data_IF_896326170835
#
_entry.id   IF_896326170835
#
_cell.length_a   1.000
_cell.length_b   1.000
_cell.length_c   1.000
_cell.angle_alpha   90.00
_cell.angle_beta   90.00
_cell.angle_gamma   90.00
#
_symmetry.space_group_name_H-M   'P 1'
#
loop_
_entity.id
_entity.type
_entity.pdbx_description
1 polymer ?
#
# COMPACT_ATOMS: atom_id res chain seq x y z
N UNK A 1 3.69 31.05 -30.13
CA UNK A 1 4.33 30.26 -31.17
C UNK A 1 4.00 29.03 -30.73
N UNK A 2 2.83 28.33 -31.52
CA UNK A 2 2.81 26.91 -30.89
C UNK A 2 3.46 25.97 -31.45
N UNK A 3 4.17 24.91 -31.05
CA UNK A 3 5.43 24.09 -31.57
C UNK A 3 3.94 22.90 -32.06
N UNK A 4 3.76 23.11 -33.92
CA UNK A 4 3.67 21.95 -33.96
C UNK A 4 4.78 20.56 -34.31
N UNK A 5 5.18 20.42 -33.29
CA UNK A 5 6.08 18.69 -33.48
C UNK A 5 5.09 17.79 -34.60
N UNK A 6 5.39 17.56 -35.65
CA UNK A 6 5.31 17.03 -36.69
C UNK A 6 5.19 15.67 -36.02
N UNK A 7 4.50 14.39 -35.50
CA UNK A 7 4.85 13.10 -34.79
C UNK A 7 5.70 12.27 -35.55
N UNK A 8 6.63 12.43 -34.88
CA UNK A 8 8.28 11.26 -36.19
C UNK A 8 7.23 10.15 -36.21
N UNK A 9 6.71 9.32 -37.24
CA UNK A 9 6.76 7.92 -37.41
C UNK A 9 7.53 7.18 -36.98
N UNK A 10 7.13 6.49 -35.60
CA UNK A 10 7.72 5.22 -34.73
C UNK A 10 7.89 4.49 -35.57
N UNK A 11 9.27 4.24 -35.13
CA UNK A 11 9.88 2.91 -35.78
C UNK A 11 9.02 1.62 -35.56
N UNK A 12 8.58 0.81 -36.59
CA UNK A 12 7.73 -0.49 -36.51
C UNK A 12 8.39 -1.57 -35.38
N UNK A 13 10.26 -1.09 -35.65
CA UNK A 13 10.40 -2.45 -34.67
C UNK A 13 10.82 -2.06 -33.21
N UNK A 14 10.18 -0.88 -32.55
CA UNK A 14 9.96 -0.42 -31.09
C UNK A 14 9.39 -1.33 -30.22
N UNK A 15 8.30 -2.07 -31.08
CA UNK A 15 7.52 -3.09 -30.41
C UNK A 15 7.77 -4.39 -30.33
N UNK A 16 8.97 -4.66 -31.68
CA UNK A 16 9.47 -6.36 -31.73
C UNK A 16 9.83 -6.84 -30.24
N UNK A 17 10.35 -5.49 -29.12
CA UNK A 17 10.95 -6.01 -28.16
C UNK A 17 9.61 -6.37 -26.95
N UNK A 18 8.81 -5.43 -27.43
CA UNK A 18 7.76 -5.76 -26.25
C UNK A 18 7.31 -7.25 -26.53
N UNK A 19 7.27 -7.71 -25.14
CA UNK A 19 6.85 -9.35 -25.26
C UNK A 19 5.31 -9.43 -25.00
N UNK A 20 5.21 -9.11 -23.53
CA UNK A 20 3.95 -8.68 -22.91
C UNK A 20 4.03 -7.88 -21.33
N UNK A 21 4.82 -6.46 -21.64
CA UNK A 21 4.55 -5.90 -20.58
C UNK A 21 4.69 -5.99 -19.26
N UNK A 22 4.67 -7.14 -18.74
CA UNK A 22 4.67 -7.41 -17.20
C UNK A 22 5.72 -7.24 -16.78
N UNK A 23 6.77 -7.19 -17.33
CA UNK A 23 8.16 -7.05 -16.54
C UNK A 23 9.13 -5.48 -16.90
N UNK A 24 8.08 -5.16 -17.98
CA UNK A 24 8.74 -3.36 -18.07
C UNK A 24 8.64 -2.39 -16.92
N UNK A 25 9.87 -1.67 -17.29
CA UNK A 25 9.81 -0.46 -16.60
C UNK A 25 8.81 0.57 -17.13
N UNK A 26 8.40 1.00 -18.33
CA UNK A 26 7.18 1.45 -19.08
C UNK A 26 6.29 0.40 -19.17
N UNK A 27 4.93 1.40 -18.53
CA UNK A 27 3.76 0.62 -18.82
C UNK A 27 3.20 1.26 -20.43
N UNK A 28 2.59 0.39 -21.27
CA UNK A 28 1.94 1.33 -22.53
C UNK A 28 0.47 1.11 -21.71
N UNK A 29 -0.41 1.89 -21.82
CA UNK A 29 -1.56 1.53 -21.28
C UNK A 29 -2.51 2.51 -22.32
N UNK A 30 -3.80 1.79 -22.49
CA UNK A 30 -5.05 2.74 -23.16
C UNK A 30 -5.37 4.04 -21.89
N UNK A 31 -6.08 5.36 -22.30
CA UNK A 31 -6.43 5.98 -21.50
C UNK A 31 -7.26 5.42 -20.20
N UNK A 32 -8.03 4.28 -20.65
CA UNK A 32 -9.02 3.84 -20.06
C UNK A 32 -8.39 2.92 -18.39
N UNK A 33 -7.32 2.03 -19.05
CA UNK A 33 -6.63 1.30 -18.22
C UNK A 33 -5.47 2.35 -17.20
N UNK A 34 -5.26 3.57 -17.74
CA UNK A 34 -4.59 4.08 -17.30
C UNK A 34 -4.95 5.10 -15.88
N UNK A 35 -6.36 4.83 -16.06
CA UNK A 35 -7.00 5.59 -15.30
C UNK A 35 -7.72 4.54 -14.09
N UNK A 36 -7.74 3.19 -14.74
CA UNK A 36 -7.75 1.99 -14.05
C UNK A 36 -6.70 1.89 -13.30
N UNK A 37 -5.76 2.06 -13.81
CA UNK A 37 -4.01 1.97 -12.96
C UNK A 37 -4.10 2.91 -11.87
N UNK A 38 -4.30 4.34 -11.70
CA UNK A 38 -4.54 5.00 -11.47
C UNK A 38 -5.30 5.10 -10.17
N UNK A 39 -6.14 4.65 -10.18
CA UNK A 39 -7.63 4.11 -9.37
C UNK A 39 -7.12 3.18 -8.46
N UNK A 40 -6.57 2.24 -8.48
CA UNK A 40 -5.95 1.10 -7.83
C UNK A 40 -4.65 1.54 -7.42
N UNK A 41 -3.78 2.25 -7.73
CA UNK A 41 -2.64 3.21 -6.69
C UNK A 41 -3.14 3.84 -5.82
N UNK A 42 -4.40 4.81 -6.02
CA UNK A 42 -4.26 5.30 -5.37
C UNK A 42 -5.08 5.01 -3.90
N UNK A 43 -6.08 3.67 -4.05
CA UNK A 43 -6.70 2.85 -3.19
C UNK A 43 -5.90 1.93 -1.82
N UNK A 44 -4.78 1.40 -2.55
CA UNK A 44 -3.69 0.89 -2.24
C UNK A 44 -3.12 2.12 -1.27
N UNK A 45 -2.71 3.50 -1.38
CA UNK A 45 -1.99 4.08 -0.68
C UNK A 45 -2.74 4.58 0.39
N UNK A 46 -4.40 5.11 -0.31
CA UNK A 46 -5.42 5.38 0.98
C UNK A 46 -5.30 3.71 2.11
N UNK A 47 -5.60 2.62 1.88
CA UNK A 47 -5.27 1.21 2.35
C UNK A 47 -4.43 1.71 3.47
N UNK A 48 -2.84 1.56 2.56
CA UNK A 48 -1.76 1.60 3.76
C UNK A 48 -1.38 2.74 4.17
N UNK A 49 -1.86 3.96 4.20
CA UNK A 49 -1.42 5.43 4.94
C UNK A 49 0.02 5.68 5.00
N UNK A 50 0.38 5.47 3.87
CA UNK A 50 2.30 5.30 4.11
C UNK A 50 2.60 7.46 4.21
N UNK A 51 3.42 7.60 4.98
CA UNK A 51 3.84 8.46 5.45
C UNK A 51 5.36 8.90 5.39
N UNK A 52 6.13 9.78 4.43
CA UNK A 52 7.36 9.65 4.45
C UNK A 52 7.24 9.03 3.06
N UNK A 53 8.87 9.56 2.65
CA UNK A 53 8.87 9.31 1.20
C UNK A 53 9.04 7.26 1.08
N UNK A 54 9.58 7.24 1.89
CA UNK A 54 10.17 5.49 2.28
C UNK A 54 9.12 4.90 2.14
N UNK A 55 8.19 5.10 3.21
CA UNK A 55 6.60 4.11 3.11
C UNK A 55 5.77 4.32 1.48
N UNK A 56 6.36 5.79 1.63
CA UNK A 56 5.42 5.90 0.10
C UNK A 56 6.16 5.24 -1.13
N UNK A 57 7.16 4.71 -1.13
CA UNK A 57 7.59 4.51 -2.09
C UNK A 57 7.47 2.75 -2.15
N UNK A 58 7.41 2.17 -0.87
CA UNK A 58 7.20 0.90 -0.83
C UNK A 58 5.79 0.51 -0.96
N UNK A 59 4.79 1.79 -0.75
CA UNK A 59 3.26 1.48 -1.09
C UNK A 59 3.11 1.32 -2.45
N UNK A 60 3.56 2.15 -3.09
CA UNK A 60 3.48 2.45 -4.29
C UNK A 60 4.02 0.99 -5.44
N UNK A 61 5.29 0.66 -4.52
CA UNK A 61 5.90 -0.84 -5.30
C UNK A 61 4.59 -2.14 -5.14
N UNK A 62 4.27 -1.83 -3.94
CA UNK A 62 3.09 -2.74 -3.61
C UNK A 62 2.17 -2.67 -4.38
N UNK A 63 1.42 -1.73 -4.65
CA UNK A 63 0.34 -1.12 -5.70
C UNK A 63 1.06 -2.13 -7.24
N UNK A 64 1.82 -1.35 -7.57
CA UNK A 64 2.39 -1.81 -8.86
C UNK A 64 2.85 -3.80 -8.87
N UNK A 65 3.23 -3.89 -8.10
CA UNK A 65 3.37 -5.32 -8.15
C UNK A 65 2.02 -6.36 -7.63
N UNK A 66 1.05 -5.98 -7.09
CA UNK A 66 0.08 -6.19 -7.40
C UNK A 66 -1.25 -6.30 -8.38
N UNK A 67 -1.04 -5.03 -9.01
CA UNK A 67 -1.33 -4.75 -10.48
C UNK A 67 -0.83 -5.71 -11.45
N UNK A 68 0.72 -5.85 -11.42
CA UNK A 68 0.96 -7.04 -12.46
C UNK A 68 0.59 -8.55 -12.10
N UNK A 69 0.42 -8.60 -11.24
CA UNK A 69 -0.32 -9.77 -10.46
C UNK A 69 -1.42 -10.25 -11.30
N UNK A 70 -2.46 -9.28 -10.55
CA UNK A 70 -3.72 -8.97 -11.57
C UNK A 70 -3.73 -9.12 -13.15
N UNK A 71 -2.94 -8.40 -13.53
CA UNK A 71 -2.58 -8.63 -15.23
C UNK A 71 -1.82 -10.00 -15.66
N UNK A 72 -1.34 -10.66 -14.52
CA UNK A 72 -0.84 -11.78 -15.13
C UNK A 72 -2.00 -12.64 -15.46
N UNK A 73 -2.75 -12.75 -14.13
CA UNK A 73 -3.79 -13.70 -14.56
C UNK A 73 -4.94 -13.17 -15.47
N UNK A 74 -4.91 -11.92 -16.03
CA UNK A 74 -6.19 -11.49 -16.62
C UNK A 74 -5.35 -12.03 -18.55
N UNK A 75 -3.96 -11.87 -18.25
CA UNK A 75 -3.30 -12.82 -19.96
C UNK A 75 -3.53 -14.12 -19.72
N UNK A 76 -3.30 -14.62 -18.92
CA UNK A 76 -3.78 -16.35 -18.81
C UNK A 76 -5.13 -16.33 -19.19
N UNK A 77 -5.97 -16.05 -18.65
CA UNK A 77 -7.24 -16.48 -19.04
C UNK A 77 -7.84 -16.16 -20.08
N UNK A 78 -7.53 -14.87 -20.91
CA UNK A 78 -7.51 -14.00 -22.06
C UNK A 78 -6.82 -15.23 -23.37
N UNK A 79 -5.70 -15.88 -22.85
CA UNK A 79 -4.81 -17.00 -23.84
C UNK A 79 -5.55 -18.33 -24.09
N UNK A 80 -6.05 -18.85 -22.77
CA UNK A 80 -7.30 -19.70 -22.71
C UNK A 80 -8.81 -19.48 -23.55
N UNK A 81 -8.83 -18.05 -23.51
CA UNK A 81 -10.36 -18.11 -24.22
C UNK A 81 -10.39 -18.02 -25.47
N UNK A 82 -8.63 -17.53 -25.81
CA UNK A 82 -8.00 -17.54 -27.31
C UNK A 82 -7.89 -18.85 -28.08
N UNK A 83 -7.52 -19.83 -27.01
CA UNK A 83 -7.40 -21.08 -27.95
C UNK A 83 -8.35 -21.89 -27.78
N UNK A 84 -9.67 -21.42 -26.94
CA UNK A 84 -10.99 -22.34 -26.83
C UNK A 84 -11.96 -21.72 -28.18
N UNK A 85 -11.41 -20.54 -29.12
CA UNK A 85 -12.24 -19.87 -29.54
C UNK A 85 -11.73 -20.57 -31.04
N UNK A 86 -10.82 -21.11 -31.28
CA UNK A 86 -9.68 -21.58 -32.13
C UNK A 86 -10.52 -22.80 -32.48
N UNK A 87 -10.72 -23.30 -34.22
CA UNK A 87 -10.76 -24.50 -34.44
C UNK A 87 -10.31 -25.60 -34.21
N UNK A 88 -11.11 -26.62 -33.23
CA UNK A 88 -10.02 -27.78 -32.43
C UNK A 88 -9.89 -28.85 -33.88
N UNK A 89 -8.65 -29.88 -33.80
CA UNK A 89 -7.95 -30.76 -34.34
C UNK A 89 -8.68 -31.92 -34.20
N UNK A 90 -9.21 -31.95 -32.80
CA UNK A 90 -10.40 -33.01 -32.51
C UNK A 90 -11.79 -33.13 -32.27
N UNK A 91 -12.37 -33.58 -32.96
CA UNK A 91 -14.18 -33.38 -32.79
C UNK A 91 -14.80 -34.93 -32.34
N UNK A 92 -15.13 -34.68 -30.74
CA UNK A 92 -15.84 -35.80 -30.19
C UNK A 92 -17.35 -35.52 -30.65
N UNK A 93 -17.29 -34.74 -30.74
CA UNK A 93 -19.17 -34.82 -31.34
C UNK A 93 -19.81 -34.65 -29.79
N UNK A 94 -18.96 -33.72 -28.66
CA UNK A 94 -19.69 -34.03 -27.71
C UNK A 94 -19.00 -32.41 -26.66
N UNK A 95 -19.76 -31.29 -26.74
CA UNK A 95 -19.50 -29.82 -26.27
C UNK A 95 -18.36 -29.37 -25.18
N UNK A 96 -18.81 -30.80 -24.27
CA UNK A 96 -18.28 -30.66 -22.90
C UNK A 96 -16.22 -31.33 -22.93
N UNK A 97 -16.56 -32.60 -23.82
CA UNK A 97 -15.26 -33.01 -24.03
C UNK A 97 -14.56 -32.13 -25.86
N UNK A 98 -15.02 -31.61 -26.38
CA UNK A 98 -14.80 -30.76 -27.36
C UNK A 98 -13.86 -29.57 -26.59
N UNK A 99 -14.56 -28.84 -25.73
CA UNK A 99 -14.27 -27.93 -24.57
C UNK A 99 -12.91 -28.15 -23.58
N UNK A 100 -12.61 -29.50 -23.57
CA UNK A 100 -12.20 -30.08 -22.16
C UNK A 100 -10.62 -30.07 -23.56
N UNK A 101 -10.63 -30.63 -24.68
CA UNK A 101 -9.65 -30.87 -25.68
C UNK A 101 -9.24 -29.58 -26.46
N UNK A 102 -9.94 -28.58 -26.70
CA UNK A 102 -9.47 -26.98 -26.60
C UNK A 102 -8.56 -26.47 -25.66
N UNK A 103 -9.08 -27.05 -24.38
CA UNK A 103 -7.93 -26.19 -23.16
C UNK A 103 -6.88 -27.30 -22.80
N UNK A 104 -6.82 -28.58 -23.19
CA UNK A 104 -5.84 -29.26 -23.06
C UNK A 104 -4.80 -29.07 -24.66
N UNK A 105 -5.19 -28.68 -25.27
CA UNK A 105 -4.19 -28.04 -26.89
C UNK A 105 -3.54 -27.17 -26.50
N UNK A 106 -4.57 -26.28 -25.92
CA UNK A 106 -4.03 -25.03 -25.79
C UNK A 106 -2.91 -24.69 -24.03
N UNK A 107 -3.01 -25.58 -23.06
CA UNK A 107 -2.15 -25.78 -22.02
C UNK A 107 -0.88 -26.29 -22.99
N UNK A 108 -0.99 -27.25 -23.53
CA UNK A 108 0.14 -28.23 -24.45
C UNK A 108 1.28 -26.89 -25.42
N UNK A 109 -0.13 -26.02 -25.91
CA UNK A 109 1.12 -25.03 -27.05
C UNK A 109 1.40 -24.00 -26.40
N UNK A 110 1.01 -23.83 -24.89
CA UNK A 110 1.51 -22.75 -23.76
C UNK A 110 2.30 -23.03 -23.21
N UNK A 111 2.38 -24.13 -22.94
CA UNK A 111 3.10 -24.40 -21.71
C UNK A 111 4.58 -23.83 -21.45
N UNK A 112 5.09 -23.59 -22.39
CA UNK A 112 6.59 -22.82 -22.18
C UNK A 112 6.23 -21.09 -21.59
N UNK A 113 4.99 -20.77 -22.01
CA UNK A 113 4.46 -18.94 -21.49
C UNK A 113 4.06 -19.32 -20.29
N UNK A 114 3.26 -20.36 -19.94
CA UNK A 114 2.44 -20.28 -18.62
C UNK A 114 3.88 -20.76 -17.22
N UNK A 115 4.56 -21.22 -17.96
CA UNK A 115 6.03 -21.46 -16.67
C UNK A 115 6.58 -20.30 -16.79
N UNK A 116 6.82 -19.34 -17.45
CA UNK A 116 7.86 -18.20 -17.69
C UNK A 116 6.75 -17.01 -16.30
N UNK A 117 5.27 -17.05 -16.70
CA UNK A 117 4.19 -16.74 -15.86
C UNK A 117 4.27 -16.86 -14.60
N UNK A 118 4.70 -18.38 -14.46
CA UNK A 118 4.84 -18.90 -12.92
C UNK A 118 6.03 -18.58 -12.07
N UNK A 119 6.81 -18.30 -13.12
CA UNK A 119 8.14 -17.67 -12.22
C UNK A 119 8.11 -16.47 -12.10
N UNK A 120 7.43 -15.58 -12.91
CA UNK A 120 7.51 -14.06 -12.68
C UNK A 120 5.97 -13.79 -11.44
N UNK A 121 5.06 -14.39 -11.49
CA UNK A 121 3.76 -14.31 -10.40
C UNK A 121 4.72 -14.68 -8.99
N UNK A 122 5.62 -15.36 -8.83
CA UNK A 122 6.36 -16.04 -7.54
C UNK A 122 7.35 -15.26 -7.24
N UNK A 123 8.58 -14.82 -8.12
CA UNK A 123 9.32 -13.53 -8.13
C UNK A 123 8.13 -12.52 -7.64
N UNK A 124 7.12 -11.87 -7.89
CA UNK A 124 6.41 -10.99 -7.84
C UNK A 124 5.71 -10.69 -6.26
N UNK A 125 4.84 -11.87 -6.17
CA UNK A 125 4.64 -12.05 -4.75
C UNK A 125 5.38 -12.09 -3.59
N UNK A 126 6.76 -12.75 -3.68
CA UNK A 126 8.01 -12.75 -2.93
C UNK A 126 7.94 -11.43 -2.70
N UNK A 127 8.09 -10.61 -3.86
CA UNK A 127 8.46 -9.05 -3.61
C UNK A 127 7.69 -8.03 -2.72
N UNK A 128 5.68 -8.38 -3.06
CA UNK A 128 4.95 -8.02 -2.37
C UNK A 128 5.19 -8.20 -0.71
N UNK A 129 5.38 -9.56 -0.49
CA UNK A 129 5.67 -10.29 0.49
C UNK A 129 6.29 -9.18 1.79
N UNK A 130 8.04 -9.17 0.89
CA UNK A 130 8.97 -8.29 1.65
C UNK A 130 8.28 -7.16 1.90
N UNK A 131 8.25 -6.33 0.51
CA UNK A 131 7.78 -4.93 0.77
C UNK A 131 6.36 -4.55 1.84
N UNK A 132 5.85 -5.83 2.17
CA UNK A 132 4.57 -5.50 2.58
C UNK A 132 5.32 -5.66 4.00
N UNK A 133 5.74 -6.37 4.38
CA UNK A 133 6.24 -6.55 5.90
C UNK A 133 7.18 -5.68 6.30
N UNK A 134 8.35 -5.09 5.46
CA UNK A 134 8.95 -4.17 5.74
C UNK A 134 8.47 -2.79 6.31
N UNK A 135 7.06 -2.25 5.08
CA UNK A 135 5.89 -1.04 5.79
C UNK A 135 5.46 -1.27 6.95
N UNK A 136 5.06 -2.48 7.22
CA UNK A 136 4.56 -2.91 8.41
C UNK A 136 5.93 -2.50 9.37
N UNK A 137 6.89 -2.60 9.60
CA UNK A 137 7.81 -3.06 10.44
C UNK A 137 7.82 -1.12 10.78
N UNK A 138 8.20 -0.99 9.64
CA UNK A 138 8.42 0.93 9.59
C UNK A 138 7.29 1.84 10.25
N UNK A 139 5.87 1.26 10.07
CA UNK A 139 5.00 1.98 10.80
C UNK A 139 4.57 1.73 11.66
N UNK A 140 5.23 0.22 12.43
CA UNK A 140 5.38 0.23 13.51
C UNK A 140 6.32 0.84 14.10
N UNK A 141 7.49 1.10 13.73
CA UNK A 141 8.84 2.03 14.25
C UNK A 141 8.29 3.16 14.79
N UNK A 142 7.68 3.87 13.65
CA UNK A 142 7.36 4.91 13.53
C UNK A 142 6.01 5.29 14.49
N UNK A 143 5.05 4.20 14.45
CA UNK A 143 3.96 4.74 15.65
C UNK A 143 4.20 4.41 16.91
N UNK A 144 5.45 3.65 17.20
CA UNK A 144 5.83 3.60 18.56
C UNK A 144 7.04 4.84 18.93
N UNK A 145 7.61 5.23 18.39
CA UNK A 145 8.36 6.70 18.52
C UNK A 145 7.57 7.86 18.77
N UNK A 146 6.34 7.67 17.35
CA UNK A 146 5.81 9.14 17.95
C UNK A 146 4.79 8.70 19.16
N UNK A 147 4.92 7.22 19.66
CA UNK A 147 3.93 7.25 20.96
C UNK A 147 4.51 7.50 22.11
N UNK A 148 5.84 7.33 21.98
CA UNK A 148 7.05 7.77 23.20
C UNK A 148 7.28 9.54 23.08
N UNK A 149 7.07 10.03 21.95
CA UNK A 149 7.54 11.56 22.26
C UNK A 149 5.95 12.10 22.54
N UNK A 150 4.76 11.52 22.02
CA UNK A 150 3.61 12.10 22.86
C UNK A 150 3.44 11.24 24.62
N UNK A 151 4.11 10.46 24.93
CA UNK A 151 3.66 10.16 26.48
C UNK A 151 4.57 11.57 26.99
N UNK A 152 6.03 11.74 26.87
CA UNK A 152 6.98 12.39 27.64
C UNK A 152 6.69 13.97 27.50
N UNK A 153 5.57 14.06 26.32
CA UNK A 153 4.82 15.59 26.06
C UNK A 153 3.14 15.86 27.08
N UNK A 154 3.10 14.59 27.44
CA UNK A 154 1.97 14.72 28.36
C UNK A 154 2.65 14.25 29.92
N UNK A 155 3.90 13.81 30.07
CA UNK A 155 4.07 14.26 30.89
C UNK A 155 5.37 15.65 32.15
N UNK A 156 5.63 16.56 30.64
CA UNK A 156 5.36 17.57 30.75
C UNK A 156 4.35 18.52 30.78
N UNK A 157 3.24 18.26 30.43
CA UNK A 157 2.26 19.00 30.39
C UNK A 157 1.43 18.98 31.67
N UNK A 158 2.05 17.38 32.42
CA UNK A 158 1.04 17.02 33.84
C UNK A 158 2.04 17.92 34.90
N UNK A 159 3.11 17.75 34.89
CA UNK A 159 4.19 18.59 35.40
C UNK A 159 3.92 20.24 35.27
N UNK A 160 3.90 20.63 34.27
CA UNK A 160 3.33 22.03 34.33
C UNK A 160 2.10 22.54 35.23
N UNK A 161 1.34 21.75 34.94
CA UNK A 161 -0.19 21.99 35.57
C UNK A 161 -0.08 21.50 37.22
N UNK A 162 0.70 20.49 37.36
CA UNK A 162 1.00 20.46 39.02
C UNK A 162 1.74 21.44 39.38
N UNK A 163 2.51 23.07 38.76
CA UNK A 163 3.15 23.91 39.07
C UNK A 163 2.35 24.86 39.04
N UNK A 164 0.97 25.37 38.38
CA UNK A 164 0.04 26.13 38.15
C UNK A 164 0.44 26.92 36.68
N UNK A 165 1.54 26.40 35.79
CA UNK A 165 2.08 27.25 34.46
C UNK A 165 1.49 26.22 33.42
N UNK A 166 1.26 26.82 32.44
CA UNK A 166 1.25 26.77 31.18
C UNK A 166 1.82 25.98 30.66
N UNK A 167 1.59 24.43 29.89
CA UNK A 167 2.29 23.83 28.90
C UNK A 167 2.55 24.59 27.65
N UNK A 168 3.49 24.65 26.74
CA UNK A 168 3.68 25.20 25.73
C UNK A 168 4.38 24.10 24.89
N UNK A 169 4.09 23.32 23.72
CA UNK A 169 4.53 21.96 23.45
C UNK A 169 6.09 23.24 22.19
N UNK A 170 6.17 24.08 21.64
CA UNK A 170 7.54 24.78 20.88
C UNK A 170 8.23 24.80 21.51
N UNK A 171 7.79 25.43 23.08
CA UNK A 171 8.81 25.79 24.51
C UNK A 171 9.39 24.60 24.71
N UNK A 172 8.66 23.48 25.47
CA UNK A 172 8.53 22.71 26.30
C UNK A 172 9.05 21.30 25.20
N UNK A 173 9.29 21.60 23.93
CA UNK A 173 9.74 20.52 23.01
C UNK A 173 10.57 20.98 21.65
N UNK A 174 11.45 21.56 21.92
CA UNK A 174 12.15 22.04 21.05
C UNK A 174 12.72 21.04 19.97
N UNK A 175 13.04 22.04 18.78
CA UNK A 175 13.22 20.78 18.04
C UNK A 175 14.41 20.21 17.59
N UNK A 176 15.33 20.51 18.41
CA UNK A 176 16.62 19.02 18.78
C UNK A 176 15.87 18.34 19.17
N UNK A 177 14.93 18.58 20.57
CA UNK A 177 14.29 17.38 21.15
C UNK A 177 13.68 16.51 20.30
N UNK A 178 12.67 17.26 19.28
CA UNK A 178 12.39 16.02 18.45
C UNK A 178 13.06 15.21 17.25
N UNK A 179 12.74 14.58 17.17
CA UNK A 179 13.31 13.12 16.26
C UNK A 179 12.70 13.79 14.75
N UNK A 180 13.71 14.11 13.90
CA UNK A 180 13.44 14.88 12.38
C UNK A 180 12.11 14.40 11.90
N UNK A 181 11.89 13.13 11.97
CA UNK A 181 10.04 12.66 11.34
C UNK A 181 9.28 13.08 11.89
N UNK A 182 9.32 13.86 12.99
CA UNK A 182 8.15 14.78 13.74
C UNK A 182 8.14 15.96 13.39
N UNK A 183 9.22 16.47 13.26
CA UNK A 183 9.53 18.29 12.89
C UNK A 183 8.05 18.82 13.33
N UNK A 184 7.14 18.73 12.24
CA UNK A 184 6.16 19.53 11.73
C UNK A 184 4.45 18.16 12.65
N UNK A 185 4.62 17.65 13.51
CA UNK A 185 3.88 16.85 14.36
C UNK A 185 3.19 17.89 15.68
N UNK A 186 3.71 18.85 15.63
CA UNK A 186 3.83 19.72 17.39
C UNK A 186 2.47 20.01 17.36
N UNK A 187 1.89 20.65 16.60
CA UNK A 187 0.18 20.48 17.13
C UNK A 187 -0.74 18.87 17.41
N UNK A 188 -0.24 18.21 16.29
CA UNK A 188 -0.60 16.57 16.85
C UNK A 188 -0.23 16.14 18.39
N UNK A 189 1.04 16.55 18.34
CA UNK A 189 1.70 16.35 19.94
C UNK A 189 0.94 16.90 20.62
N UNK A 190 0.78 18.33 20.73
CA UNK A 190 0.29 19.12 21.68
C UNK A 190 -1.18 18.57 22.15
N UNK A 191 -2.18 18.30 21.10
CA UNK A 191 -3.77 17.78 20.87
C UNK A 191 -3.63 16.44 21.67
N UNK A 192 -2.61 15.17 21.25
CA UNK A 192 -3.08 14.12 21.94
C UNK A 192 -2.26 14.20 23.77
N UNK A 193 -1.28 14.58 23.54
CA UNK A 193 -0.77 14.97 25.00
C UNK A 193 -1.54 15.65 25.99
N UNK A 194 -2.57 16.28 25.12
CA UNK A 194 -3.63 17.37 26.13
C UNK A 194 -5.08 16.64 26.26
N UNK A 195 -5.31 15.62 25.39
CA UNK A 195 -6.51 14.22 25.07
C UNK A 195 -6.52 13.68 26.26
N UNK A 196 -4.61 12.84 26.55
CA UNK A 196 -4.44 12.15 27.38
C UNK A 196 -4.42 12.28 28.51
N UNK A 197 -3.55 14.18 29.19
CA UNK A 197 -4.09 14.38 30.19
C UNK A 197 -5.55 14.54 30.83
N UNK A 198 -6.83 14.60 29.69
CA UNK A 198 -7.93 15.00 30.05
C UNK A 198 -8.46 13.63 30.83
N UNK A 199 -8.11 12.50 29.83
CA UNK A 199 -8.58 11.12 30.12
C UNK A 199 -7.73 10.35 31.55
N UNK A 200 -7.03 10.65 31.83
CA UNK A 200 -5.99 10.60 33.07
C UNK A 200 -6.69 11.61 34.18
N UNK A 201 -6.86 12.61 34.03
CA UNK A 201 -7.83 13.20 35.07
C UNK A 201 -9.00 12.61 35.24
N UNK A 202 -10.08 12.27 34.24
CA UNK A 202 -11.54 11.82 34.39
C UNK A 202 -10.79 10.47 34.73
N UNK A 203 -10.53 9.43 34.59
CA UNK A 203 -9.91 8.13 35.38
C UNK A 203 -9.73 8.50 37.12
N UNK A 204 -9.10 9.27 37.62
CA UNK A 204 -9.02 9.92 38.40
C UNK A 204 -9.96 10.42 39.28
N UNK A 205 -10.88 11.16 38.80
CA UNK A 205 -11.80 11.20 39.12
C UNK A 205 -12.85 10.30 39.22
N UNK A 206 -12.80 8.98 38.47
CA UNK A 206 -13.78 8.39 38.48
C UNK A 206 -13.64 7.41 39.63
N UNK A 207 -12.14 6.65 40.06
CA UNK A 207 -11.70 6.33 40.74
C UNK A 207 -12.18 6.80 42.25
N UNK A 208 -11.52 8.33 42.77
CA UNK A 208 -11.93 8.74 43.79
C UNK A 208 -13.94 8.92 44.40
N UNK A 209 -13.96 8.88 43.18
CA UNK A 209 -15.91 8.73 43.21
C UNK A 209 -16.49 7.52 43.68
N UNK A 210 -15.18 6.33 43.26
CA UNK A 210 -15.98 4.97 43.83
C UNK A 210 -15.47 4.68 44.90
N UNK A 211 -14.19 5.62 45.35
CA UNK A 211 -14.20 4.76 47.16
C UNK A 211 -15.23 5.15 47.97
N UNK A 212 -15.78 4.01 48.37
CA UNK A 212 -17.07 4.25 49.13
C UNK A 212 -16.63 5.08 50.46
N UNK A 213 -17.39 6.39 51.04
CA UNK A 213 -17.34 6.80 52.32
C UNK A 213 -17.00 5.51 53.46
N UNK A 214 -16.00 5.92 54.26
CA UNK A 214 -15.85 4.51 55.38
C UNK A 214 -16.69 5.17 56.12
N UNK A 215 -17.24 4.15 56.29
CA UNK A 215 -17.82 3.60 57.49
C UNK A 215 -17.80 3.60 58.76
N UNK A 216 -17.90 4.67 59.39
CA UNK A 216 -17.34 5.20 61.13
C UNK A 216 -18.53 4.71 61.91
N UNK A 217 -18.32 3.65 62.27
CA UNK A 217 -19.26 3.15 63.79
C UNK A 217 -18.15 1.85 64.21
#
# INVERSE_FOLDING_TARGET
>A
MEDTQTPTPRDPRAFNAYRHGLTGQVMIMTPDDEAAYTAHCQSFHQALAPEGAVEKSLAQSIADDQWRLQRSAAIDLTRFSMGMAEPDQYFAHHPEIDAAFAQAVTWASEAKNLNLMSLYEGRTQRRVERNMKMLKDLQAERKAAFQQVVDEATLLAQFAASQGEPFDVERDFPPEALPPQFAFSLPKIATLAAHKSRVAAAKNHSEATRQPLRRAA
#
